data_IF_339628324866
#
_entry.id   IF_339628324866
#
_cell.length_a   1.000
_cell.length_b   1.000
_cell.length_c   1.000
_cell.angle_alpha   90.00
_cell.angle_beta   90.00
_cell.angle_gamma   90.00
#
_symmetry.space_group_name_H-M   'P 1'
#
loop_
_entity.id
_entity.type
_entity.pdbx_description
1 polymer ?
#
# COMPACT_ATOMS: atom_id res chain seq x y z
N UNK A 1 39.25 -21.62 -51.02
CA UNK A 1 39.73 -20.51 -50.24
C UNK A 1 38.94 -19.07 -50.91
N UNK A 2 38.60 -18.68 -49.37
CA UNK A 2 38.28 -17.23 -50.09
C UNK A 2 36.93 -16.84 -49.97
N UNK A 3 35.54 -16.99 -49.19
CA UNK A 3 34.85 -16.01 -49.49
C UNK A 3 33.52 -15.70 -48.32
N UNK A 4 34.43 -15.91 -47.03
CA UNK A 4 33.66 -15.26 -45.83
C UNK A 4 34.36 -13.49 -45.21
N UNK A 5 34.93 -12.85 -46.26
CA UNK A 5 35.50 -11.87 -45.44
C UNK A 5 34.60 -10.63 -46.21
N UNK A 6 33.16 -10.54 -46.93
CA UNK A 6 32.63 -9.65 -47.12
C UNK A 6 31.27 -9.02 -45.80
N UNK A 7 31.62 -9.28 -45.27
CA UNK A 7 30.03 -9.34 -43.98
C UNK A 7 30.93 -8.69 -42.51
N UNK A 8 32.55 -8.27 -42.45
CA UNK A 8 32.58 -7.09 -41.34
C UNK A 8 32.37 -6.08 -42.44
N UNK A 9 31.74 -5.10 -42.33
CA UNK A 9 31.21 -3.93 -42.63
C UNK A 9 31.41 -3.50 -41.12
N UNK A 10 32.40 -2.52 -41.06
CA UNK A 10 33.41 -1.95 -40.18
C UNK A 10 32.01 -1.31 -39.26
N UNK A 11 32.02 -2.05 -37.73
CA UNK A 11 30.83 -1.62 -37.11
C UNK A 11 31.72 -0.10 -36.23
N UNK A 12 31.58 1.16 -36.68
CA UNK A 12 32.38 1.85 -35.66
C UNK A 12 32.03 2.33 -34.72
N UNK A 13 30.05 1.98 -34.28
CA UNK A 13 29.49 2.70 -33.45
C UNK A 13 28.87 1.68 -32.87
N UNK A 14 28.70 1.68 -31.41
CA UNK A 14 27.75 1.25 -30.57
C UNK A 14 28.52 -0.59 -29.58
N UNK A 15 28.21 -1.00 -29.01
CA UNK A 15 28.47 -2.28 -28.05
C UNK A 15 29.74 -2.75 -29.02
N UNK A 16 31.06 -3.15 -28.95
CA UNK A 16 32.03 -3.87 -29.40
C UNK A 16 32.38 -5.30 -28.19
N UNK A 17 31.72 -5.30 -26.84
CA UNK A 17 31.91 -6.55 -26.00
C UNK A 17 31.03 -6.20 -24.80
N UNK A 18 30.50 -7.42 -24.56
CA UNK A 18 29.56 -7.70 -23.39
C UNK A 18 30.38 -8.16 -22.54
N UNK A 19 30.67 -7.87 -21.18
CA UNK A 19 31.21 -8.84 -20.26
C UNK A 19 30.55 -9.25 -18.86
N UNK A 20 29.93 -10.31 -18.63
CA UNK A 20 29.49 -10.86 -17.56
C UNK A 20 29.76 -11.62 -16.75
N UNK A 21 29.89 -11.32 -15.52
CA UNK A 21 30.53 -12.27 -14.44
C UNK A 21 30.01 -11.91 -12.81
N UNK A 22 30.22 -13.39 -12.19
CA UNK A 22 29.79 -13.10 -10.79
C UNK A 22 28.23 -12.66 -10.50
N UNK A 23 26.81 -13.39 -11.66
CA UNK A 23 25.77 -12.80 -11.81
C UNK A 23 25.11 -14.08 -12.40
N UNK A 24 24.20 -14.77 -11.26
CA UNK A 24 23.50 -15.93 -12.14
C UNK A 24 24.53 -17.33 -12.28
N UNK A 25 24.47 -17.24 -13.59
CA UNK A 25 25.01 -18.40 -13.78
C UNK A 25 26.39 -18.94 -14.78
N UNK A 26 26.61 -17.05 -14.28
CA UNK A 26 28.20 -16.54 -14.26
C UNK A 26 28.54 -16.83 -13.41
N UNK A 27 29.98 -17.09 -13.35
CA UNK A 27 31.03 -17.82 -12.17
C UNK A 27 31.60 -16.33 -12.59
N UNK A 28 33.26 -16.46 -11.63
CA UNK A 28 33.92 -15.45 -11.40
C UNK A 28 34.88 -15.46 -12.99
N UNK A 29 35.17 -16.83 -14.04
CA UNK A 29 35.49 -16.63 -15.06
C UNK A 29 34.85 -15.74 -15.58
N UNK A 30 33.18 -16.19 -15.59
CA UNK A 30 32.21 -15.40 -16.04
C UNK A 30 32.28 -15.41 -18.27
N UNK A 31 32.06 -15.03 -18.98
CA UNK A 31 31.81 -15.21 -20.52
C UNK A 31 31.54 -13.90 -21.08
N UNK A 32 32.30 -13.50 -21.99
CA UNK A 32 32.54 -12.67 -23.11
C UNK A 32 31.18 -12.46 -24.58
N UNK A 33 30.63 -11.76 -25.01
CA UNK A 33 29.93 -11.69 -26.25
C UNK A 33 31.01 -11.02 -27.29
N UNK A 34 32.14 -11.20 -27.87
CA UNK A 34 32.78 -10.10 -28.68
C UNK A 34 32.15 -10.74 -30.18
N UNK A 35 33.05 -9.68 -31.08
CA UNK A 35 33.14 -9.72 -32.23
C UNK A 35 31.45 -9.15 -33.01
N UNK A 36 30.55 -8.56 -31.34
CA UNK A 36 28.93 -8.05 -32.17
C UNK A 36 29.03 -7.60 -33.32
N UNK A 37 28.01 -7.96 -34.39
CA UNK A 37 27.28 -7.37 -35.30
C UNK A 37 26.60 -6.63 -35.15
N UNK A 38 25.88 -5.19 -35.95
CA UNK A 38 24.58 -4.86 -36.00
C UNK A 38 23.18 -5.59 -35.55
N UNK A 39 23.34 -6.80 -35.44
CA UNK A 39 22.62 -7.45 -35.37
C UNK A 39 23.26 -8.86 -34.55
N UNK A 40 22.46 -9.45 -33.69
CA UNK A 40 23.57 -10.58 -33.17
C UNK A 40 22.33 -11.74 -32.87
N UNK A 41 22.39 -12.71 -32.78
CA UNK A 41 21.81 -13.99 -32.20
C UNK A 41 22.28 -14.61 -30.84
N UNK A 42 21.80 -14.39 -30.26
CA UNK A 42 22.24 -15.36 -28.91
C UNK A 42 20.88 -16.40 -28.45
N UNK A 43 21.30 -17.28 -28.19
CA UNK A 43 20.33 -18.52 -27.96
C UNK A 43 21.67 -19.62 -27.17
N UNK A 44 20.45 -20.41 -26.77
CA UNK A 44 21.30 -21.40 -25.65
C UNK A 44 19.74 -22.07 -24.65
N UNK A 45 20.28 -23.37 -24.16
CA UNK A 45 19.68 -23.84 -23.28
C UNK A 45 18.66 -23.01 -21.51
N UNK A 46 17.92 -23.29 -21.38
CA UNK A 46 17.48 -23.17 -20.03
C UNK A 46 18.86 -22.94 -18.75
N UNK A 47 18.70 -21.80 -18.53
CA UNK A 47 19.54 -21.38 -16.88
C UNK A 47 21.06 -21.05 -18.18
N UNK A 48 21.22 -21.00 -19.45
CA UNK A 48 22.41 -20.32 -20.22
C UNK A 48 22.36 -18.71 -19.85
N UNK A 49 22.00 -18.48 -18.89
CA UNK A 49 22.41 -16.98 -19.15
C UNK A 49 21.34 -15.90 -19.80
N UNK A 50 20.54 -15.98 -20.59
CA UNK A 50 20.09 -15.45 -21.97
C UNK A 50 19.04 -13.88 -20.82
N UNK A 51 18.49 -14.35 -20.07
CA UNK A 51 17.58 -13.31 -18.85
C UNK A 51 18.77 -12.57 -18.45
N UNK A 52 19.70 -13.55 -17.84
CA UNK A 52 20.43 -12.23 -17.03
C UNK A 52 21.13 -11.11 -17.87
N UNK A 53 21.84 -11.96 -19.14
CA UNK A 53 22.28 -10.68 -20.28
C UNK A 53 21.39 -9.53 -20.49
N UNK A 54 19.90 -9.81 -20.72
CA UNK A 54 19.11 -9.07 -21.01
C UNK A 54 18.76 -7.96 -19.67
N UNK A 55 18.80 -8.70 -18.23
CA UNK A 55 18.53 -8.03 -17.19
C UNK A 55 19.44 -6.80 -16.83
N UNK A 56 21.14 -7.36 -17.18
CA UNK A 56 22.20 -6.32 -17.42
C UNK A 56 21.91 -5.26 -18.07
N UNK A 57 22.05 -5.62 -19.45
CA UNK A 57 21.85 -4.19 -19.94
C UNK A 57 20.63 -2.99 -19.51
N UNK A 58 19.29 -3.75 -19.32
CA UNK A 58 18.41 -3.03 -18.93
C UNK A 58 18.84 -2.49 -17.55
N UNK A 59 19.82 -2.65 -16.57
CA UNK A 59 20.64 -1.94 -15.73
C UNK A 59 20.96 -0.72 -15.65
N UNK A 60 22.03 -0.97 -17.01
CA UNK A 60 22.57 -0.10 -17.45
C UNK A 60 21.58 1.35 -18.23
N UNK A 61 20.52 0.47 -19.24
CA UNK A 61 19.60 1.42 -19.92
C UNK A 61 19.28 2.36 -18.67
N UNK A 62 18.75 1.80 -17.20
CA UNK A 62 18.22 2.66 -16.61
C UNK A 62 19.07 3.02 -15.16
N UNK A 63 20.42 3.40 -15.78
CA UNK A 63 21.56 3.72 -14.94
C UNK A 63 21.62 3.05 -13.36
N UNK A 64 21.04 1.84 -13.20
CA UNK A 64 21.00 1.57 -11.67
C UNK A 64 22.29 0.83 -11.44
N UNK A 65 22.61 0.71 -9.96
CA UNK A 65 23.28 0.43 -9.61
C UNK A 65 22.78 -1.31 -9.09
N UNK A 66 23.33 -2.41 -9.31
CA UNK A 66 23.12 -3.81 -8.70
C UNK A 66 24.40 -4.22 -8.70
N UNK A 67 24.63 -4.67 -7.02
CA UNK A 67 25.86 -5.58 -6.98
C UNK A 67 25.97 -6.70 -7.06
N UNK A 68 24.99 -7.28 -8.02
CA UNK A 68 24.80 -8.74 -9.05
C UNK A 68 25.89 -8.63 -10.28
N UNK A 69 26.00 -7.28 -10.45
CA UNK A 69 26.54 -7.02 -11.47
C UNK A 69 27.84 -5.87 -11.35
N UNK A 70 28.46 -5.84 -10.28
CA UNK A 70 29.22 -4.98 -10.21
C UNK A 70 30.53 -5.42 -10.97
N UNK A 71 30.60 -6.95 -11.26
CA UNK A 71 31.58 -7.42 -12.38
C UNK A 71 31.27 -7.12 -13.70
N UNK A 72 30.21 -7.08 -13.86
CA UNK A 72 29.97 -7.20 -15.51
C UNK A 72 30.43 -5.90 -15.70
N UNK A 73 30.46 -5.65 -17.29
CA UNK A 73 30.54 -4.10 -18.21
C UNK A 73 30.64 -4.57 -19.88
N UNK A 74 30.16 -3.44 -20.61
CA UNK A 74 29.59 -3.38 -21.52
C UNK A 74 31.31 -2.46 -22.09
N UNK A 75 31.70 -2.33 -23.12
CA UNK A 75 32.72 -1.91 -24.00
C UNK A 75 32.45 -1.13 -25.47
N UNK A 76 32.52 -0.06 -25.41
CA UNK A 76 32.23 0.46 -27.04
C UNK A 76 32.94 0.67 -27.91
N UNK A 77 32.65 0.82 -28.93
CA UNK A 77 33.77 0.84 -30.29
C UNK A 77 34.83 2.61 -30.39
N UNK A 78 33.55 3.36 -29.80
CA UNK A 78 34.70 5.19 -29.35
C UNK A 78 33.68 5.98 -28.77
N UNK A 79 34.14 5.41 -27.11
CA UNK A 79 33.62 6.00 -26.41
C UNK A 79 32.01 6.84 -25.86
N UNK A 80 31.66 6.82 -27.43
CA UNK A 80 30.25 7.42 -27.48
C UNK A 80 29.03 7.28 -26.49
N UNK A 81 27.99 8.43 -25.75
CA UNK A 81 27.15 7.68 -25.40
C UNK A 81 25.81 7.15 -25.94
N UNK A 82 25.37 5.82 -25.53
CA UNK A 82 25.20 5.24 -26.30
C UNK A 82 23.51 5.07 -25.13
N UNK A 83 22.84 5.24 -25.89
CA UNK A 83 21.10 5.47 -25.47
C UNK A 83 21.08 3.88 -25.41
N UNK A 84 20.57 2.51 -24.47
CA UNK A 84 20.42 1.46 -24.58
C UNK A 84 18.42 1.13 -24.43
N UNK A 85 18.22 0.65 -25.27
CA UNK A 85 16.55 0.17 -24.80
C UNK A 85 16.63 -1.60 -24.58
N UNK A 86 15.42 -2.20 -24.05
CA UNK A 86 15.92 -3.22 -23.35
C UNK A 86 14.43 -3.39 -23.53
N UNK A 87 14.03 -4.73 -24.15
CA UNK A 87 12.57 -5.00 -24.29
C UNK A 87 12.65 -6.55 -23.40
N UNK A 88 12.52 -6.62 -23.02
CA UNK A 88 12.57 -8.31 -22.04
C UNK A 88 11.18 -8.43 -21.56
N UNK A 89 10.68 -9.47 -20.44
CA UNK A 89 9.96 -9.81 -19.77
C UNK A 89 9.87 -8.94 -18.28
N UNK A 90 10.81 -8.38 -17.89
CA UNK A 90 10.61 -7.24 -16.96
C UNK A 90 10.05 -6.09 -17.63
N UNK A 91 10.36 -5.60 -18.69
CA UNK A 91 9.68 -4.85 -19.76
C UNK A 91 8.36 -5.00 -19.69
N UNK A 92 7.97 -5.78 -19.94
CA UNK A 92 6.95 -6.37 -20.32
C UNK A 92 6.04 -6.97 -18.87
N UNK A 93 6.24 -6.99 -17.53
CA UNK A 93 6.02 -7.15 -17.04
C UNK A 93 5.41 -5.21 -16.02
N UNK A 94 6.60 -4.76 -16.05
CA UNK A 94 6.23 -3.44 -15.28
C UNK A 94 5.63 -2.06 -16.09
N UNK A 95 5.56 -2.22 -18.05
CA UNK A 95 4.85 -1.66 -18.70
C UNK A 95 3.46 -1.63 -18.87
N UNK A 96 2.91 -3.29 -18.84
CA UNK A 96 1.63 -3.66 -19.18
C UNK A 96 0.76 -4.69 -17.59
N UNK A 97 0.22 -3.86 -17.52
CA UNK A 97 -0.80 -4.39 -16.27
C UNK A 97 -2.05 -5.34 -16.92
N UNK A 98 -2.14 -5.96 -16.61
CA UNK A 98 -3.41 -7.00 -16.33
C UNK A 98 -4.71 -5.78 -15.75
N UNK A 99 -5.48 -4.93 -16.45
CA UNK A 99 -5.91 -4.50 -15.98
C UNK A 99 -7.28 -5.10 -15.06
N UNK A 100 -8.11 -5.07 -14.09
CA UNK A 100 -9.06 -5.52 -13.07
C UNK A 100 -10.59 -6.02 -14.89
N UNK A 101 -10.06 -4.99 -15.77
CA UNK A 101 -11.16 -5.60 -17.29
C UNK A 101 -9.90 -6.52 -17.73
N UNK A 102 -10.29 -7.76 -18.39
CA UNK A 102 -9.67 -8.30 -19.25
C UNK A 102 -9.49 -7.48 -20.76
N UNK A 103 -8.32 -7.73 -21.10
CA UNK A 103 -8.18 -6.70 -22.39
C UNK A 103 -7.86 -5.35 -22.51
N UNK A 104 -8.07 -4.89 -21.53
CA UNK A 104 -7.52 -3.40 -21.09
C UNK A 104 -5.50 -3.54 -20.39
N UNK A 105 -4.89 -2.92 -21.59
CA UNK A 105 -3.37 -2.88 -21.24
C UNK A 105 -3.30 -1.44 -20.90
N UNK A 106 -2.68 -1.15 -19.50
CA UNK A 106 -2.26 0.52 -19.58
C UNK A 106 -0.91 0.45 -19.99
N UNK A 107 -0.48 1.53 -20.28
CA UNK A 107 0.76 1.54 -20.98
C UNK A 107 1.50 2.31 -20.02
N UNK A 108 2.53 2.40 -19.17
CA UNK A 108 3.51 3.31 -18.63
C UNK A 108 3.18 2.91 -16.91
N UNK A 109 4.85 2.59 -16.68
CA UNK A 109 5.06 2.54 -15.03
C UNK A 109 4.22 3.34 -14.29
N UNK A 110 4.22 4.82 -14.47
CA UNK A 110 3.83 5.65 -13.77
C UNK A 110 2.19 5.64 -13.97
N UNK A 111 1.72 5.20 -14.80
CA UNK A 111 0.38 4.81 -15.13
C UNK A 111 -0.15 4.17 -13.79
N UNK A 112 0.21 2.75 -13.85
CA UNK A 112 0.03 1.53 -13.04
C UNK A 112 0.21 1.93 -11.47
N UNK A 113 1.54 2.43 -11.38
CA UNK A 113 1.50 2.95 -9.88
C UNK A 113 0.27 4.17 -9.49
N UNK A 114 -0.43 4.92 -10.18
CA UNK A 114 -0.97 5.76 -9.97
C UNK A 114 -2.49 5.03 -9.72
N UNK A 115 -2.63 3.88 -10.41
CA UNK A 115 -3.79 2.80 -10.44
C UNK A 115 -4.04 2.36 -9.15
N UNK A 116 -2.62 1.69 -8.40
CA UNK A 116 -2.52 1.21 -7.42
C UNK A 116 -2.66 1.95 -6.24
N UNK A 117 -2.61 3.47 -6.12
CA UNK A 117 -2.36 4.10 -5.01
C UNK A 117 -3.91 4.73 -5.30
N UNK A 118 -5.21 4.33 -6.06
CA UNK A 118 -6.36 4.70 -6.23
C UNK A 118 -7.38 4.07 -6.17
N UNK A 119 -6.63 2.78 -5.89
CA UNK A 119 -7.26 1.63 -5.90
C UNK A 119 -7.18 1.18 -4.39
N UNK A 120 -5.90 1.58 -3.55
CA UNK A 120 -5.35 1.16 -2.70
C UNK A 120 -6.49 2.54 -1.37
N UNK A 121 -6.48 3.68 -2.32
CA UNK A 121 -7.03 4.98 -1.48
C UNK A 121 -8.78 4.16 -1.25
N UNK A 122 -9.14 4.01 -2.56
CA UNK A 122 -10.32 3.33 -2.50
C UNK A 122 -10.79 2.44 -1.47
N UNK A 123 -10.08 1.62 -1.46
CA UNK A 123 -10.32 0.22 -0.49
C UNK A 123 -10.26 1.22 1.23
N UNK A 124 -9.53 1.97 1.47
CA UNK A 124 -9.17 2.77 2.90
C UNK A 124 -10.11 3.42 2.97
N UNK A 125 -10.90 4.35 2.39
CA UNK A 125 -11.80 5.02 2.25
C UNK A 125 -13.01 4.10 2.62
N UNK A 126 -13.69 2.96 1.73
CA UNK A 126 -14.57 2.19 2.60
C UNK A 126 -14.51 1.51 3.84
N UNK A 127 -13.23 1.33 4.39
CA UNK A 127 -12.93 0.52 5.44
C UNK A 127 -13.52 1.77 6.50
N UNK A 128 -13.12 2.86 6.14
CA UNK A 128 -13.02 4.41 6.96
C UNK A 128 -14.68 4.11 7.19
N UNK A 129 -15.54 4.06 6.17
CA UNK A 129 -17.02 4.39 6.40
C UNK A 129 -17.57 3.29 6.92
N UNK A 130 -17.05 2.26 6.50
CA UNK A 130 -17.92 0.90 7.53
C UNK A 130 -17.50 1.23 9.18
N UNK A 131 -16.80 2.03 9.23
CA UNK A 131 -16.35 2.16 11.03
C UNK A 131 -16.88 2.83 11.54
N UNK A 132 -17.16 3.97 10.68
CA UNK A 132 -17.78 5.53 10.62
C UNK A 132 -19.13 4.79 10.86
N UNK A 133 -20.23 4.16 10.17
CA UNK A 133 -21.44 3.40 10.23
C UNK A 133 -21.44 2.96 11.70
N UNK A 134 -20.62 1.70 12.03
CA UNK A 134 -20.75 1.08 13.13
C UNK A 134 -19.86 1.51 14.57
N UNK A 135 -19.71 2.74 14.29
CA UNK A 135 -19.20 3.60 15.61
C UNK A 135 -21.10 4.36 16.09
N UNK A 136 -21.38 4.90 14.44
CA UNK A 136 -22.67 5.26 15.01
C UNK A 136 -24.01 5.00 15.11
N UNK A 137 -24.09 3.06 14.71
CA UNK A 137 -24.70 2.39 15.39
C UNK A 137 -24.78 2.45 16.75
N UNK A 138 -23.54 2.34 17.13
CA UNK A 138 -22.54 2.06 18.70
C UNK A 138 -23.26 3.08 19.44
N UNK A 139 -23.12 4.29 19.30
CA UNK A 139 -23.50 5.37 19.66
C UNK A 139 -24.62 5.86 19.82
N UNK A 140 -25.76 5.18 19.19
CA UNK A 140 -27.03 5.70 18.80
C UNK A 140 -27.84 4.12 19.87
N UNK A 141 -26.94 2.90 19.82
CA UNK A 141 -27.44 2.59 21.17
C UNK A 141 -27.11 2.72 22.34
N UNK A 142 -25.92 2.92 23.06
CA UNK A 142 -25.05 3.35 23.94
C UNK A 142 -25.93 4.50 24.50
N UNK A 143 -26.83 5.51 23.40
CA UNK A 143 -27.43 6.51 24.00
C UNK A 143 -28.62 6.04 24.62
N UNK A 144 -29.30 5.40 23.62
CA UNK A 144 -30.52 4.88 24.46
C UNK A 144 -30.88 3.65 25.18
N UNK A 145 -29.77 3.48 25.50
CA UNK A 145 -29.16 2.07 26.63
C UNK A 145 -29.14 3.05 27.97
N UNK A 146 -28.37 4.35 27.77
CA UNK A 146 -28.09 5.44 29.11
C UNK A 146 -29.36 6.11 29.10
N UNK A 147 -30.45 5.94 28.38
CA UNK A 147 -31.62 7.00 27.89
C UNK A 147 -32.55 5.84 29.09
N UNK A 148 -32.72 4.98 28.51
CA UNK A 148 -33.65 3.98 29.40
C UNK A 148 -33.03 4.03 30.86
N UNK A 149 -32.03 3.76 31.33
CA UNK A 149 -31.44 3.36 32.49
C UNK A 149 -31.44 4.49 33.51
N UNK A 150 -31.23 5.73 32.66
CA UNK A 150 -31.75 7.31 34.03
C UNK A 150 -33.22 6.96 33.86
N UNK A 151 -33.92 6.72 33.00
CA UNK A 151 -35.43 6.62 33.55
C UNK A 151 -35.96 5.68 33.99
N UNK A 152 -35.59 4.54 34.37
CA UNK A 152 -35.74 3.34 35.20
C UNK A 152 -35.14 3.68 36.97
N UNK A 153 -34.22 4.19 36.92
CA UNK A 153 -33.29 4.96 37.73
C UNK A 153 -34.45 5.90 38.62
N UNK A 154 -35.02 7.32 37.90
CA UNK A 154 -35.55 8.39 38.50
C UNK A 154 -37.28 7.78 38.67
N UNK A 155 -37.37 6.23 38.35
CA UNK A 155 -38.72 5.69 38.57
C UNK A 155 -38.52 5.15 39.84
N UNK A 156 -37.70 4.40 39.71
CA UNK A 156 -36.66 3.70 41.02
C UNK A 156 -37.38 4.63 42.67
N UNK A 157 -36.28 5.99 42.05
CA UNK A 157 -36.60 6.23 43.40
C UNK A 157 -37.58 7.20 43.55
N UNK A 158 -38.40 7.87 42.49
CA UNK A 158 -39.85 8.40 42.51
C UNK A 158 -40.26 7.69 43.61
N UNK A 159 -40.63 5.91 43.16
CA UNK A 159 -41.83 4.88 43.85
C UNK A 159 -40.89 5.11 45.22
N UNK A 160 -40.03 4.61 45.47
CA UNK A 160 -39.59 3.88 46.62
C UNK A 160 -39.25 5.12 47.79
N UNK A 161 -38.60 5.87 47.15
CA UNK A 161 -38.02 7.61 48.53
C UNK A 161 -39.00 8.53 48.05
N UNK A 162 -39.64 9.19 46.67
CA UNK A 162 -40.76 10.21 46.69
C UNK A 162 -41.88 9.78 47.41
N UNK A 163 -42.61 8.76 47.09
CA UNK A 163 -43.84 8.57 47.30
C UNK A 163 -43.82 7.92 48.81
N UNK A 164 -43.10 6.83 49.40
CA UNK A 164 -42.69 6.37 50.61
C UNK A 164 -42.71 7.21 52.10
N UNK A 165 -42.10 8.33 51.53
CA UNK A 165 -42.00 9.56 52.28
C UNK A 165 -42.15 10.90 52.29
N UNK A 166 -43.75 11.21 50.96
CA UNK A 166 -43.77 11.45 51.05
C UNK A 166 -45.17 12.46 52.11
N UNK A 167 -46.11 12.16 52.88
CA UNK A 167 -46.55 12.20 53.95
C UNK A 167 -45.49 12.89 55.38
N UNK A 168 -44.60 11.83 55.46
CA UNK A 168 -43.81 12.17 57.06
C UNK A 168 -43.17 13.52 57.01
N UNK A 169 -42.30 13.95 55.17
CA UNK A 169 -41.73 14.90 54.95
C UNK A 169 -42.04 15.84 53.76
N UNK A 170 -43.43 16.21 53.77
CA UNK A 170 -44.34 16.87 52.97
C UNK A 170 -43.63 18.46 52.74
N UNK A 171 -43.12 18.98 54.12
CA UNK A 171 -42.74 20.58 54.34
C UNK A 171 -41.31 20.44 53.47
N UNK A 172 -40.62 19.54 53.50
CA UNK A 172 -39.25 19.29 52.98
C UNK A 172 -39.25 19.12 51.79
N UNK A 173 -40.15 18.16 51.11
CA UNK A 173 -39.96 17.55 49.29
C UNK A 173 -41.49 18.83 49.02
N UNK A 174 -41.48 19.85 49.23
CA UNK A 174 -42.71 20.97 48.64
C UNK A 174 -42.06 21.38 46.81
N UNK A 175 -40.85 21.68 47.16
CA UNK A 175 -40.48 21.77 46.03
C UNK A 175 -40.25 21.04 44.47
N UNK A 176 -40.26 19.47 45.15
CA UNK A 176 -39.82 18.25 44.41
C UNK A 176 -41.18 17.63 44.37
N UNK A 177 -42.33 18.07 43.98
CA UNK A 177 -43.68 17.73 43.99
C UNK A 177 -43.58 17.11 41.94
N UNK A 178 -42.65 17.49 41.62
CA UNK A 178 -42.89 16.93 40.25
C UNK A 178 -41.57 16.18 39.83
N UNK A 179 -42.24 15.50 39.28
CA UNK A 179 -40.99 13.85 38.68
C UNK A 179 -39.74 14.12 38.03
N UNK A 180 -39.89 15.08 37.24
CA UNK A 180 -38.65 16.35 36.46
C UNK A 180 -37.85 16.96 37.28
N UNK A 181 -38.54 17.91 38.07
CA UNK A 181 -38.11 18.45 39.36
C UNK A 181 -37.04 17.31 40.25
N UNK A 182 -37.22 16.02 40.54
CA UNK A 182 -37.07 15.68 41.41
C UNK A 182 -35.63 14.59 40.68
N UNK A 183 -36.02 14.15 39.30
CA UNK A 183 -35.28 13.81 38.33
C UNK A 183 -33.62 14.83 38.39
N UNK A 184 -34.10 15.80 37.88
CA UNK A 184 -32.60 16.69 37.87
C UNK A 184 -32.37 16.95 39.04
N UNK A 185 -32.88 17.02 40.69
CA UNK A 185 -32.23 16.94 41.65
C UNK A 185 -31.48 15.79 41.75
N UNK A 186 -32.28 14.79 41.73
CA UNK A 186 -31.17 13.48 42.18
C UNK A 186 -30.26 13.05 41.11
N UNK A 187 -30.54 13.34 40.06
CA UNK A 187 -28.98 13.14 39.26
C UNK A 187 -28.19 14.61 39.78
N UNK A 188 -28.56 15.43 40.29
CA UNK A 188 -27.38 16.00 40.26
C UNK A 188 -26.80 15.97 41.42
N UNK A 189 -27.46 15.61 42.42
CA UNK A 189 -26.62 15.21 43.73
C UNK A 189 -25.77 13.94 43.65
N UNK A 190 -26.02 12.72 42.87
CA UNK A 190 -25.42 11.84 42.53
C UNK A 190 -24.34 12.04 41.94
N UNK A 191 -24.11 13.36 40.81
CA UNK A 191 -23.09 13.76 40.34
C UNK A 191 -21.97 14.22 41.23
N UNK A 192 -22.40 15.02 42.18
CA UNK A 192 -21.76 15.78 43.15
C UNK A 192 -21.40 14.60 44.25
N UNK A 193 -21.91 13.67 44.73
CA UNK A 193 -21.82 12.54 45.10
C UNK A 193 -20.38 11.58 44.95
N UNK A 194 -20.33 11.40 43.61
CA UNK A 194 -19.20 10.80 42.63
C UNK A 194 -18.09 11.57 42.70
N UNK A 195 -18.32 13.12 42.34
CA UNK A 195 -17.07 13.60 42.41
C UNK A 195 -16.28 13.75 43.64
N UNK A 196 -17.13 13.79 44.36
CA UNK A 196 -16.24 13.51 46.16
C UNK A 196 -15.48 12.33 46.44
N UNK A 197 -16.43 11.02 45.96
CA UNK A 197 -15.86 10.09 46.16
C UNK A 197 -13.95 9.61 45.48
N UNK A 198 -14.19 10.35 43.79
CA UNK A 198 -13.23 10.54 43.09
C UNK A 198 -11.85 11.34 43.62
N UNK A 199 -11.91 12.21 44.73
CA UNK A 199 -10.72 12.76 45.07
C UNK A 199 -10.04 12.15 46.49
#
# INVERSE_FOLDING_TARGET
>A
MGNKDKQQQNISSGISQIVLKNAATFDENGASFENLNSINFIYGANGSGKTTTSSFLKNLAENRIENKFANSKIELHNSENLNIEVYNKQFKEEQFRNSQVKGIFTLGKKTNENLENIESKKESINKEKEKKKKNKENLQNLTQEKEKEEKDFVDRCWEKLYKKFEEDFKETLEGFKRKEKFKEKSLRNLKTINTIKSR
#
